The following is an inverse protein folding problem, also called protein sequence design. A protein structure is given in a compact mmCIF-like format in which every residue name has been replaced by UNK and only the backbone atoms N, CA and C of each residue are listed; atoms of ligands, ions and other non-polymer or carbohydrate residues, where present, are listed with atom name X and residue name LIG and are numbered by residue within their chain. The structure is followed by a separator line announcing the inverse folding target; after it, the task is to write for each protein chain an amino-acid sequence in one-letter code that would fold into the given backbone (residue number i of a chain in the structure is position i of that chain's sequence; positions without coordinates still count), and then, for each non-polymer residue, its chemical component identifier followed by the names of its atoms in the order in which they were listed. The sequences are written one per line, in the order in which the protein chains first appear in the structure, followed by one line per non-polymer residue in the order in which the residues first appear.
data_IF_902016612154
#
_entry.id   IF_902016612154
#
_cell.length_a   1.000
_cell.length_b   1.000
_cell.length_c   1.000
_cell.angle_alpha   90.00
_cell.angle_beta   90.00
_cell.angle_gamma   90.00
#
_symmetry.space_group_name_H-M   'P 1'
#
loop_
_entity.id
_entity.type
_entity.pdbx_description
1 polymer ?
#
# COMPACT_ATOMS: atom_id res chain seq x y z
N UNK A 1 -10.45 -19.19 14.29
CA UNK A 1 -11.13 -18.51 13.37
C UNK A 1 -12.20 -18.44 12.78
N UNK A 2 -13.39 -17.84 13.06
CA UNK A 2 -14.63 -18.36 12.45
C UNK A 2 -15.09 -17.84 10.76
N UNK A 3 -14.10 -16.72 10.40
CA UNK A 3 -14.71 -15.30 9.55
C UNK A 3 -13.38 -15.20 8.97
N UNK A 4 -13.27 -15.34 7.79
CA UNK A 4 -12.22 -14.50 6.60
C UNK A 4 -12.49 -13.85 5.73
N UNK A 5 -11.57 -12.62 5.95
CA UNK A 5 -12.21 -11.66 4.33
C UNK A 5 -11.23 -11.80 3.13
N UNK A 6 -11.31 -11.68 1.88
CA UNK A 6 -10.59 -12.24 1.19
C UNK A 6 -10.83 -11.41 -0.13
N UNK A 7 -9.90 -10.32 -0.95
CA UNK A 7 -9.92 -10.04 -2.22
C UNK A 7 -9.91 -10.84 -3.22
N UNK A 8 -11.03 -10.30 -3.97
CA UNK A 8 -11.68 -11.32 -5.41
C UNK A 8 -10.35 -11.77 -5.95
N UNK A 9 -10.22 -12.91 -6.50
CA UNK A 9 -8.93 -13.41 -6.95
C UNK A 9 -7.85 -13.93 -6.14
N UNK A 10 -8.23 -13.70 -4.48
CA UNK A 10 -6.88 -13.23 -4.01
C UNK A 10 -6.20 -11.61 -3.97
N UNK A 11 -6.38 -10.90 -4.71
CA UNK A 11 -6.01 -9.88 -4.64
C UNK A 11 -6.35 -8.92 -3.52
N UNK A 12 -5.76 -8.64 -2.83
CA UNK A 12 -5.40 -7.27 -1.77
C UNK A 12 -3.91 -6.65 -1.60
N UNK A 13 -4.15 -5.06 -1.84
CA UNK A 13 -2.90 -4.58 -2.05
C UNK A 13 -2.59 -4.34 0.02
N UNK A 14 -1.14 -4.37 0.43
CA UNK A 14 -0.90 -4.26 1.80
C UNK A 14 -1.53 -3.26 2.00
N UNK A 15 -1.76 -2.10 1.38
CA UNK A 15 -2.24 -1.08 2.49
C UNK A 15 -4.09 -1.24 2.60
N UNK A 16 -4.48 -1.78 1.74
CA UNK A 16 -6.08 -2.34 1.29
C UNK A 16 -6.47 -3.41 2.31
N UNK A 17 -4.93 -4.24 2.92
CA UNK A 17 -5.69 -5.04 3.75
C UNK A 17 -5.35 -4.56 5.04
N UNK A 18 -4.51 -3.53 5.88
CA UNK A 18 -4.44 -2.58 6.42
C UNK A 18 -5.99 -1.76 6.44
N UNK A 19 -6.11 -1.09 5.92
CA UNK A 19 -7.62 -0.39 5.66
C UNK A 19 -8.66 -1.77 5.97
N UNK A 20 -8.90 -2.80 5.51
CA UNK A 20 -9.82 -3.65 5.93
C UNK A 20 -9.71 -3.75 7.32
N UNK A 21 -8.75 -4.50 7.64
CA UNK A 21 -8.27 -4.87 9.00
C UNK A 21 -8.98 -3.79 10.15
N UNK A 22 -8.48 -2.78 9.61
CA UNK A 22 -9.29 -1.47 11.02
C UNK A 22 -10.75 -1.17 10.24
N UNK A 23 -10.98 -1.15 9.29
CA UNK A 23 -12.86 -1.35 9.16
C UNK A 23 -13.84 -2.01 9.76
N UNK A 24 -13.41 -3.50 9.77
CA UNK A 24 -14.11 -4.53 10.43
C UNK A 24 -13.77 -4.74 11.52
N UNK A 25 -12.42 -4.42 12.28
CA UNK A 25 -11.81 -4.72 13.15
C UNK A 25 -11.67 -5.90 13.18
N UNK A 26 -11.25 -6.73 12.37
CA UNK A 26 -10.20 -7.93 12.51
C UNK A 26 -9.42 -8.28 13.56
N UNK A 27 -9.15 -9.58 13.56
CA UNK A 27 -7.95 -9.85 14.91
C UNK A 27 -6.72 -9.10 13.64
N UNK A 28 -6.14 -9.18 12.85
CA UNK A 28 -4.82 -9.73 12.03
C UNK A 28 -5.35 -9.92 10.78
N UNK A 29 -4.37 -9.86 9.87
CA UNK A 29 -4.70 -10.50 8.22
C UNK A 29 -3.26 -11.09 7.89
N UNK A 30 -3.60 -11.70 7.04
CA UNK A 30 -1.89 -12.46 6.40
C UNK A 30 -2.05 -12.00 4.91
N UNK A 31 -0.55 -11.58 4.64
CA UNK A 31 -0.72 -11.53 3.33
C UNK A 31 0.20 -11.86 2.78
N UNK A 32 0.03 -12.18 1.30
CA UNK A 32 1.04 -13.08 0.49
C UNK A 32 1.85 -12.33 -0.19
N UNK A 33 3.02 -11.80 -0.11
CA UNK A 33 3.68 -11.21 -1.05
C UNK A 33 5.28 -11.15 -0.30
N UNK A 34 6.25 -10.94 -1.40
CA UNK A 34 7.38 -10.62 -1.23
C UNK A 34 8.53 -9.20 -1.50
N UNK A 35 7.06 -8.40 -1.64
CA UNK A 35 6.92 -6.81 -1.85
C UNK A 35 7.85 -6.51 -3.48
N UNK A 36 9.32 -5.93 -2.94
CA UNK A 36 9.92 -5.86 -4.65
C UNK A 36 10.47 -7.12 -5.08
N UNK A 37 10.33 -7.94 -4.41
CA UNK A 37 11.08 -9.47 -5.07
C UNK A 37 10.02 -9.47 -6.33
N UNK A 38 10.89 -10.38 -7.13
CA UNK A 38 10.75 -11.10 -8.33
C UNK A 38 9.34 -12.47 -7.74
N UNK A 39 8.96 -12.44 -8.99
CA UNK A 39 7.47 -13.15 -8.69
C UNK A 39 7.82 -14.50 -9.82
N UNK A 40 6.84 -15.53 -9.85
CA UNK A 40 7.36 -16.35 -10.72
C UNK A 40 7.22 -17.65 -10.03
N UNK A 41 7.66 -19.09 -11.01
CA UNK A 41 8.25 -20.60 -10.67
C UNK A 41 9.95 -20.44 -9.70
N UNK A 42 10.42 -19.45 -10.51
CA UNK A 42 12.01 -19.28 -9.98
C UNK A 42 12.03 -18.01 -9.41
N UNK A 43 11.10 -17.24 -8.35
CA UNK A 43 10.91 -16.10 -7.73
C UNK A 43 10.84 -16.82 -6.25
N UNK A 44 10.86 -15.05 -5.74
CA UNK A 44 10.78 -15.46 -4.47
C UNK A 44 9.08 -15.46 -3.72
N UNK A 45 8.93 -15.61 -2.61
CA UNK A 45 7.71 -15.94 -1.78
C UNK A 45 7.60 -15.33 -0.14
N UNK A 46 6.42 -14.82 0.11
CA UNK A 46 6.62 -14.03 1.20
C UNK A 46 5.34 -13.97 1.83
N UNK A 47 5.30 -14.09 3.37
CA UNK A 47 3.92 -14.42 3.97
C UNK A 47 4.05 -13.23 4.79
N UNK A 48 3.33 -12.38 5.26
CA UNK A 48 3.39 -11.04 6.21
C UNK A 48 2.47 -10.78 7.00
N UNK A 49 2.30 -10.53 8.26
CA UNK A 49 1.83 -10.50 9.25
C UNK A 49 1.24 -9.50 9.53
N UNK A 50 -0.09 -9.29 9.67
CA UNK A 50 0.05 -7.96 10.62
C UNK A 50 -1.69 -8.01 11.46
N UNK A 51 -1.05 -6.99 12.33
CA UNK A 51 -2.06 -7.69 13.45
C UNK A 51 -3.30 -6.47 13.90
N UNK A 52 -4.41 -6.44 14.67
CA UNK A 52 -5.46 -5.65 15.07
C UNK A 52 -5.39 -4.27 14.42
N UNK A 53 -4.50 -3.45 15.00
CA UNK A 53 -4.58 -2.37 14.26
C UNK A 53 -4.31 -2.20 13.27
N UNK A 54 -3.90 -3.25 12.29
CA UNK A 54 -3.69 -2.34 10.60
C UNK A 54 -2.00 -2.85 10.16
N UNK A 55 -1.04 -2.65 11.54
CA UNK A 55 0.15 -2.80 10.97
C UNK A 55 0.95 -4.48 11.09
N UNK A 56 2.09 -4.32 10.66
CA UNK A 56 3.05 -5.34 11.21
C UNK A 56 2.95 -5.99 12.22
N UNK A 57 3.03 -7.33 12.22
CA UNK A 57 3.27 -7.44 13.62
C UNK A 57 4.48 -7.05 14.16
N UNK A 58 4.53 -6.90 15.82
CA UNK A 58 6.14 -6.34 16.44
C UNK A 58 6.66 -7.02 17.20
N UNK A 59 7.88 -7.22 17.28
CA UNK A 59 8.90 -8.45 17.39
C UNK A 59 8.40 -9.32 18.53
N UNK A 60 7.64 -9.03 19.70
CA UNK A 60 7.47 -10.31 20.72
C UNK A 60 6.18 -11.04 20.03
N UNK A 61 5.41 -10.49 18.93
CA UNK A 61 4.77 -11.49 18.34
C UNK A 61 5.94 -12.73 17.35
N UNK A 62 6.53 -11.43 16.33
CA UNK A 62 7.18 -12.65 15.31
C UNK A 62 8.02 -13.35 16.00
N UNK A 63 8.86 -12.96 17.29
CA UNK A 63 9.54 -13.97 18.15
C UNK A 63 8.81 -15.38 18.72
N UNK A 64 7.49 -14.61 18.75
CA UNK A 64 6.29 -15.81 19.22
C UNK A 64 6.41 -16.79 18.07
N UNK A 65 5.81 -16.35 16.94
CA UNK A 65 6.01 -17.40 15.70
C UNK A 65 7.30 -18.14 15.59
N UNK A 66 7.93 -17.52 15.78
CA UNK A 66 9.45 -18.42 15.23
C UNK A 66 9.38 -19.15 16.45
N UNK A 67 9.21 -18.86 17.65
CA UNK A 67 9.46 -19.77 18.45
C UNK A 67 8.39 -21.08 18.57
N UNK A 68 7.23 -20.88 18.01
CA UNK A 68 6.52 -21.79 17.54
C UNK A 68 6.51 -22.69 16.37
N UNK A 69 7.37 -22.37 15.53
CA UNK A 69 7.59 -22.82 14.02
C UNK A 69 9.06 -23.61 14.17
N UNK A 70 10.18 -23.08 15.08
CA UNK A 70 10.78 -24.85 15.57
C UNK A 70 10.16 -25.49 16.38
N UNK A 71 9.46 -26.03 16.93
CA UNK A 71 8.80 -26.67 17.92
C UNK A 71 7.97 -27.61 17.58
N UNK A 72 7.05 -27.10 16.35
CA UNK A 72 5.91 -27.74 15.94
C UNK A 72 6.07 -28.65 15.56
N UNK A 73 5.00 -29.98 15.97
CA UNK A 73 5.08 -31.05 16.06
C UNK A 73 4.12 -31.87 15.06
N UNK A 74 2.66 -30.90 15.15
CA UNK A 74 1.66 -31.07 14.26
C UNK A 74 0.98 -29.72 13.87
N UNK A 75 0.00 -29.97 12.87
CA UNK A 75 -0.91 -28.73 12.05
C UNK A 75 -2.46 -29.01 11.99
N UNK A 76 -3.37 -28.19 12.08
CA UNK A 76 -4.96 -28.88 12.34
C UNK A 76 -5.07 -28.35 10.36
N UNK A 77 -5.86 -28.90 9.62
CA UNK A 77 -6.03 -28.21 8.25
C UNK A 77 -7.94 -29.25 7.63
N UNK A 78 -8.10 -28.16 7.14
CA UNK A 78 -9.49 -29.05 6.50
C UNK A 78 -9.22 -29.38 5.36
N UNK A 79 -8.89 -30.48 4.55
CA UNK A 79 -8.50 -30.69 3.30
C UNK A 79 -9.29 -30.59 2.13
N UNK A 80 -10.37 -31.11 2.63
CA UNK A 80 -11.90 -31.11 1.53
C UNK A 80 -12.36 -29.80 1.39
N UNK A 81 -12.29 -28.49 2.08
CA UNK A 81 -12.31 -27.23 2.18
C UNK A 81 -11.58 -26.54 1.01
N UNK A 82 -13.13 -26.01 -0.33
CA UNK A 82 -12.17 -25.32 -1.44
C UNK A 82 -13.11 -23.67 -1.18
N UNK A 83 -12.81 -22.51 -1.63
CA UNK A 83 -12.89 -21.40 -1.65
C UNK A 83 -12.77 -21.17 -3.25
N UNK A 84 -13.97 -20.62 -3.99
CA UNK A 84 -14.14 -19.37 -5.21
C UNK A 84 -13.93 -18.10 -4.92
N UNK A 85 -12.52 -17.86 -4.72
CA UNK A 85 -11.66 -16.69 -5.10
C UNK A 85 -12.22 -16.06 -6.03
N UNK A 86 -13.16 -16.32 -7.21
CA UNK A 86 -13.41 -15.49 -8.41
C UNK A 86 -14.83 -14.90 -7.76
N UNK A 87 -15.68 -15.30 -6.93
CA UNK A 87 -17.12 -14.89 -7.10
C UNK A 87 -17.57 -14.13 -5.62
N UNK A 88 -17.63 -13.38 -6.09
CA UNK A 88 -17.79 -11.84 -4.94
C UNK A 88 -19.05 -12.20 -4.12
N UNK A 89 -18.46 -12.33 -2.49
CA UNK A 89 -19.84 -12.71 -1.76
C UNK A 89 -19.68 -13.37 -0.26
N UNK A 90 -20.59 -14.22 0.35
CA UNK A 90 -20.29 -15.17 1.25
C UNK A 90 -20.40 -16.45 0.94
N UNK A 91 -19.33 -16.96 1.06
CA UNK A 91 -19.13 -18.79 1.36
C UNK A 91 -19.66 -18.91 2.64
N UNK A 92 -20.30 -20.36 2.92
CA UNK A 92 -20.25 -21.14 4.43
C UNK A 92 -20.11 -22.18 4.25
N UNK A 93 -19.03 -22.44 5.24
CA UNK A 93 -18.52 -24.18 5.39
C UNK A 93 -19.09 -24.37 7.00
N UNK A 94 -19.87 -25.63 6.87
CA UNK A 94 -20.29 -26.42 8.30
C UNK A 94 -18.85 -27.46 8.67
N UNK A 95 -18.49 -26.99 9.66
CA UNK A 95 -17.11 -28.05 10.50
C UNK A 95 -17.77 -29.03 11.02
N UNK A 96 -17.02 -30.07 10.98
CA UNK A 96 -17.39 -31.37 11.79
C UNK A 96 -17.00 -30.79 13.25
N UNK A 97 -18.18 -31.44 14.49
CA UNK A 97 -17.56 -30.75 15.90
C UNK A 97 -17.34 -29.37 16.01
N UNK A 98 -18.03 -28.25 14.98
CA UNK A 98 -17.91 -27.15 14.95
C UNK A 98 -19.64 -26.39 15.16
N UNK A 99 -20.42 -25.63 15.83
CA UNK A 99 -21.88 -25.18 16.30
C UNK A 99 -21.78 -24.23 14.75
N UNK A 100 -21.07 -23.24 15.21
CA UNK A 100 -21.22 -22.00 14.37
C UNK A 100 -20.18 -22.18 12.92
N UNK A 101 -21.05 -22.06 11.65
CA UNK A 101 -19.84 -22.07 10.07
C UNK A 101 -18.98 -21.25 10.15
N UNK A 102 -17.41 -22.12 9.32
CA UNK A 102 -16.66 -21.13 9.00
C UNK A 102 -17.00 -20.14 7.91
N UNK A 103 -17.00 -18.98 7.82
CA UNK A 103 -16.90 -17.92 6.85
C UNK A 103 -16.37 -17.42 6.04
N UNK A 104 -16.27 -17.69 5.07
CA UNK A 104 -15.19 -16.62 3.83
C UNK A 104 -16.21 -15.79 3.39
N UNK A 105 -16.05 -14.72 3.12
CA UNK A 105 -16.40 -13.26 2.17
C UNK A 105 -15.73 -12.66 1.61
N UNK A 106 -15.71 -13.35 -0.21
CA UNK A 106 -14.75 -12.26 -0.85
C UNK A 106 -15.30 -11.12 -1.46
N UNK A 107 -14.66 -10.17 -1.39
CA UNK A 107 -14.77 -8.50 -1.16
C UNK A 107 -14.18 -8.02 -2.70
N UNK A 108 -14.76 -7.03 -3.43
CA UNK A 108 -13.99 -6.30 -3.77
C UNK A 108 -12.56 -5.54 -3.50
N UNK A 109 -11.72 -5.96 -4.46
CA UNK A 109 -10.48 -5.95 -3.72
C UNK A 109 -9.96 -4.40 -3.59
N UNK A 110 -10.82 -3.42 -4.62
CA UNK A 110 -10.33 -1.86 -4.33
C UNK A 110 -11.97 -1.09 -3.53
N UNK A 111 -12.90 -1.72 -3.40
CA UNK A 111 -13.96 -0.92 -2.93
C UNK A 111 -13.99 0.02 -1.28
N UNK A 112 -13.02 -0.57 -0.36
CA UNK A 112 -13.27 -0.22 0.75
C UNK A 112 -12.00 0.37 1.09
N UNK A 113 -11.13 0.79 0.23
CA UNK A 113 -9.83 1.06 0.26
C UNK A 113 -9.91 2.89 -0.60
N UNK A 114 -10.72 2.61 -1.51
CA UNK A 114 -11.34 3.70 -2.58
C UNK A 114 -12.26 4.40 -1.63
N UNK A 115 -13.26 3.81 -1.02
CA UNK A 115 -14.08 4.83 0.27
C UNK A 115 -13.13 5.37 1.22
N UNK A 116 -11.68 4.80 1.31
CA UNK A 116 -11.20 5.32 2.66
C UNK A 116 -10.24 6.78 1.85
N UNK A 117 -9.80 6.50 0.74
CA UNK A 117 -9.08 7.20 0.01
C UNK A 117 -10.08 8.78 -0.45
N UNK A 118 -11.30 8.25 -0.73
CA UNK A 118 -12.58 9.18 -0.70
C UNK A 118 -12.92 10.45 0.26
N UNK A 119 -12.30 9.90 1.73
CA UNK A 119 -12.67 10.95 2.94
C UNK A 119 -11.32 11.33 3.41
N UNK A 120 -10.20 11.20 2.60
CA UNK A 120 -8.93 11.26 2.74
C UNK A 120 -8.95 12.43 1.94
N UNK A 121 -9.09 12.41 0.67
CA UNK A 121 -8.48 13.53 -0.81
C UNK A 121 -9.69 14.15 -1.01
N UNK A 122 -9.60 15.36 -1.62
CA UNK A 122 -10.64 16.01 -2.65
C UNK A 122 -10.71 15.27 -3.93
N UNK A 123 -11.56 14.47 -4.21
CA UNK A 123 -11.79 13.44 -5.60
C UNK A 123 -12.45 14.54 -6.50
N UNK A 124 -13.24 15.68 -6.05
CA UNK A 124 -13.67 16.70 -7.01
C UNK A 124 -12.02 17.74 -7.65
N UNK A 125 -11.49 18.13 -6.67
CA UNK A 125 -10.38 18.91 -7.29
C UNK A 125 -9.50 17.92 -8.33
N UNK A 126 -9.01 16.79 -7.38
CA UNK A 126 -8.25 15.89 -7.91
C UNK A 126 -9.07 15.00 -10.12
N UNK A 127 -10.37 14.97 -9.58
CA UNK A 127 -11.10 14.62 -10.75
C UNK A 127 -10.62 16.16 -11.87
N UNK A 128 -11.21 17.13 -11.64
CA UNK A 128 -10.51 18.46 -12.25
C UNK A 128 -9.21 18.43 -12.65
N UNK A 129 -8.15 18.42 -12.08
CA UNK A 129 -7.02 18.30 -12.25
C UNK A 129 -6.72 16.89 -13.49
N UNK A 130 -6.96 15.78 -13.22
CA UNK A 130 -6.73 14.97 -13.91
C UNK A 130 -7.57 14.45 -15.60
N UNK A 131 -9.03 15.26 -15.76
CA UNK A 131 -9.82 15.13 -16.37
C UNK A 131 -10.46 16.57 -17.42
N UNK A 132 -9.57 17.68 -16.77
CA UNK A 132 -10.38 19.04 -17.46
C UNK A 132 -9.54 19.59 -18.26
N UNK A 133 -9.48 20.59 -18.74
CA UNK A 133 -9.45 21.37 -19.48
C UNK A 133 -7.69 21.59 -19.87
N UNK A 134 -7.33 21.59 -19.15
CA UNK A 134 -5.62 21.70 -18.93
C UNK A 134 -5.40 20.98 -18.10
N UNK A 135 -5.67 19.02 -18.26
CA UNK A 135 -5.66 18.28 -17.50
C UNK A 135 -3.74 17.44 -17.34
N UNK A 136 -3.35 17.35 -16.27
CA UNK A 136 -2.23 17.30 -15.79
C UNK A 136 -1.94 15.70 -16.81
N UNK A 137 -0.97 15.68 -17.34
CA UNK A 137 -0.52 14.13 -18.06
C UNK A 137 0.09 13.55 -17.26
N UNK A 138 -0.33 12.26 -16.92
CA UNK A 138 0.27 11.61 -16.17
C UNK A 138 0.60 10.27 -16.56
N UNK A 139 1.53 9.22 -16.28
CA UNK A 139 1.72 7.93 -16.22
C UNK A 139 2.18 7.15 -15.12
N UNK A 140 1.49 5.99 -14.51
CA UNK A 140 1.26 5.80 -13.77
C UNK A 140 1.52 4.26 -13.63
N UNK A 141 2.73 3.36 -13.39
CA UNK A 141 3.24 2.21 -13.97
C UNK A 141 2.85 1.86 -12.81
N UNK A 142 2.05 0.53 -13.11
CA UNK A 142 1.61 -0.59 -11.54
C UNK A 142 2.92 -1.90 -11.75
N UNK A 143 3.61 -1.29 -12.16
CA UNK A 143 4.59 -3.22 -12.34
C UNK A 143 4.44 -4.10 -12.19
N UNK A 144 3.00 -4.57 -13.19
CA UNK A 144 2.34 -5.67 -13.36
C UNK A 144 1.87 -6.33 -11.62
N UNK A 145 2.11 -5.38 -10.69
CA UNK A 145 1.68 -5.64 -9.81
C UNK A 145 0.28 -5.87 -8.97
N UNK A 146 0.14 -5.46 -7.90
CA UNK A 146 -0.83 -5.66 -6.89
C UNK A 146 -1.83 -3.94 -7.39
N UNK A 147 -1.19 -2.77 -7.69
CA UNK A 147 -1.53 -1.89 -7.49
C UNK A 147 -2.87 -1.59 -8.96
N UNK A 148 -2.38 -2.68 -10.14
CA UNK A 148 -3.10 -2.29 -11.26
C UNK A 148 -4.24 -2.14 -11.33
N UNK A 149 -5.00 -2.81 -10.67
CA UNK A 149 -6.51 -2.44 -10.54
C UNK A 149 -6.76 -1.18 -9.56
N UNK A 150 -6.29 -1.08 -8.71
CA UNK A 150 -6.43 0.37 -7.99
C UNK A 150 -6.16 1.68 -8.96
N UNK A 151 -5.27 1.51 -9.44
CA UNK A 151 -4.90 2.92 -10.43
C UNK A 151 -6.22 2.72 -11.62
N UNK A 152 -6.48 1.35 -12.41
CA UNK A 152 -7.57 1.65 -13.14
C UNK A 152 -8.94 2.15 -12.39
N UNK A 153 -9.14 1.61 -11.45
CA UNK A 153 -10.45 1.91 -10.31
C UNK A 153 -10.82 3.41 -10.01
N UNK A 154 -9.27 4.14 -9.53
CA UNK A 154 -9.42 4.84 -9.09
C UNK A 154 -9.07 6.07 -9.77
N UNK A 155 -7.95 6.26 -9.89
CA UNK A 155 -6.99 7.18 -10.90
C UNK A 155 -7.57 7.24 -12.80
N UNK A 156 -8.18 6.32 -13.59
CA UNK A 156 -8.96 5.98 -14.64
C UNK A 156 -10.51 6.20 -14.14
N UNK A 157 -10.92 5.29 -14.28
CA UNK A 157 -12.55 5.54 -14.29
C UNK A 157 -13.26 6.20 -12.83
N UNK A 158 -12.80 6.46 -11.48
CA UNK A 158 -13.47 7.44 -10.69
C UNK A 158 -13.15 9.08 -11.29
N UNK A 159 -11.76 9.11 -10.80
CA UNK A 159 -10.93 10.46 -11.32
C UNK A 159 -10.71 10.84 -12.77
N UNK A 160 -11.14 10.15 -14.08
CA UNK A 160 -11.06 10.76 -15.23
C UNK A 160 -9.93 10.41 -15.77
N UNK A 161 -8.72 10.40 -15.05
CA UNK A 161 -7.46 10.00 -16.02
C UNK A 161 -7.70 9.11 -17.36
N UNK A 162 -7.06 9.55 -18.72
CA UNK A 162 -7.21 9.02 -19.57
C UNK A 162 -6.56 7.19 -19.17
N UNK A 163 -7.35 6.03 -20.34
CA UNK A 163 -6.36 4.92 -19.90
C UNK A 163 -5.17 4.59 -20.23
N UNK A 164 -4.80 5.40 -21.15
CA UNK A 164 -3.26 5.21 -21.52
C UNK A 164 -2.35 5.41 -20.14
N UNK A 165 -2.59 6.38 -19.55
CA UNK A 165 -2.14 6.93 -18.05
C UNK A 165 -1.79 5.58 -17.01
N UNK A 166 -2.98 4.74 -16.80
CA UNK A 166 -2.50 3.00 -16.57
C UNK A 166 -1.24 2.35 -17.39
N UNK A 167 -0.21 2.09 -17.06
CA UNK A 167 1.00 1.26 -17.65
C UNK A 167 1.31 0.24 -16.17
N UNK A 168 1.10 -1.28 -17.80
CA UNK A 168 1.26 -2.24 -16.25
C UNK A 168 0.28 -2.64 -15.23
N UNK A 169 -1.04 -2.20 -15.52
CA UNK A 169 -1.92 -2.31 -14.77
C UNK A 169 -2.78 -3.14 -14.96
N UNK A 170 -2.41 -4.80 -15.00
CA UNK A 170 -2.74 -6.13 -14.97
C UNK A 170 -1.74 -7.02 -14.34
N UNK A 171 -2.29 -7.72 -13.05
CA UNK A 171 -1.33 -8.41 -12.01
C UNK A 171 -0.67 -9.74 -12.76
N UNK A 172 0.34 -10.11 -12.81
CA UNK A 172 0.77 -11.03 -13.54
C UNK A 172 1.75 -11.72 -12.62
N UNK A 173 1.17 -12.76 -12.18
CA UNK A 173 2.18 -13.62 -11.05
C UNK A 173 3.60 -13.80 -11.39
N UNK A 174 4.22 -13.73 -12.17
CA UNK A 174 5.54 -13.10 -12.57
C UNK A 174 6.19 -11.90 -12.87
N UNK A 175 5.35 -10.99 -12.49
CA UNK A 175 5.57 -9.29 -12.78
C UNK A 175 5.88 -9.20 -14.20
N UNK A 176 5.43 -10.30 -15.20
CA UNK A 176 6.02 -10.02 -16.78
C UNK A 176 7.65 -10.25 -16.66
N UNK A 177 8.50 -11.06 -15.81
CA UNK A 177 9.45 -11.39 -15.61
C UNK A 177 10.87 -9.97 -15.16
N UNK A 178 9.85 -9.00 -14.75
CA UNK A 178 10.29 -8.22 -14.16
C UNK A 178 10.87 -8.04 -12.18
N UNK A 179 11.49 -7.44 -11.83
CA UNK A 179 11.30 -6.56 -10.76
C UNK A 179 10.59 -5.54 -10.13
N UNK A 180 9.40 -6.28 -9.54
CA UNK A 180 8.61 -4.62 -9.32
C UNK A 180 8.95 -3.69 -8.34
N UNK A 181 10.26 -3.38 -8.30
CA UNK A 181 10.74 -2.24 -7.28
C UNK A 181 10.87 -0.69 -7.81
N UNK A 182 10.24 0.00 -7.47
CA UNK A 182 10.17 1.37 -7.69
C UNK A 182 11.23 1.96 -7.60
N UNK A 183 11.88 2.14 -8.68
CA UNK A 183 13.87 2.60 -8.67
C UNK A 183 14.23 3.00 -9.84
N UNK A 184 15.03 4.37 -10.13
CA UNK A 184 15.70 4.38 -11.45
C UNK A 184 15.98 3.36 -12.48
N UNK A 185 16.60 2.22 -11.64
CA UNK A 185 16.92 1.04 -12.23
C UNK A 185 15.84 0.11 -12.59
N UNK A 186 15.10 -0.29 -11.84
CA UNK A 186 14.16 -1.45 -12.62
C UNK A 186 13.01 -1.23 -13.45
N UNK A 187 12.51 0.79 -12.82
CA UNK A 187 11.32 1.29 -13.39
C UNK A 187 11.84 1.87 -14.71
N UNK A 188 12.60 1.63 -15.24
CA UNK A 188 13.88 2.44 -16.35
C UNK A 188 12.87 3.14 -17.45
N UNK A 189 11.81 1.74 -17.81
CA UNK A 189 11.03 2.01 -18.94
C UNK A 189 9.63 3.59 -18.86
N UNK A 190 9.13 3.42 -17.33
CA UNK A 190 8.62 4.82 -17.08
C UNK A 190 9.59 6.01 -17.22
N UNK A 191 11.24 5.99 -16.28
CA UNK A 191 12.31 7.01 -16.69
C UNK A 191 12.16 7.48 -17.83
N UNK A 192 12.20 6.63 -19.06
CA UNK A 192 12.37 6.92 -20.40
C UNK A 192 11.00 7.64 -20.85
N UNK A 193 10.11 7.28 -21.02
CA UNK A 193 8.88 7.84 -21.13
C UNK A 193 8.79 8.91 -19.95
N UNK A 194 9.15 9.21 -19.21
CA UNK A 194 9.00 11.04 -18.64
C UNK A 194 10.13 11.55 -18.87
N UNK A 195 11.30 11.40 -19.76
CA UNK A 195 12.15 11.79 -20.51
C UNK A 195 11.78 12.75 -21.49
N UNK A 196 11.08 12.19 -22.50
CA UNK A 196 10.39 12.58 -23.45
C UNK A 196 9.51 14.09 -23.16
N UNK A 197 9.29 14.19 -21.97
CA UNK A 197 8.67 15.64 -21.67
C UNK A 197 6.77 15.47 -22.28
N UNK A 198 6.82 14.90 -22.51
CA UNK A 198 5.35 14.29 -23.21
C UNK A 198 3.92 14.46 -21.53
N UNK A 199 4.79 13.87 -20.61
CA UNK A 199 4.02 13.88 -19.11
C UNK A 199 4.11 14.25 -18.60
N UNK A 200 3.88 15.26 -17.12
CA UNK A 200 4.33 15.99 -16.00
C UNK A 200 4.20 15.54 -14.77
N UNK A 201 3.51 14.09 -14.90
CA UNK A 201 3.95 13.60 -13.53
C UNK A 201 3.79 12.04 -13.70
N UNK A 202 4.82 11.62 -13.40
CA UNK A 202 4.64 10.05 -13.34
C UNK A 202 4.87 9.15 -11.94
N UNK A 203 4.07 8.18 -11.57
CA UNK A 203 4.77 7.23 -10.42
C UNK A 203 5.10 5.72 -10.99
N UNK A 204 5.52 4.88 -9.63
CA UNK A 204 5.88 3.58 -10.35
C UNK A 204 5.80 2.89 -8.58
N UNK A 205 5.07 1.81 -8.22
CA UNK A 205 5.00 1.09 -7.23
C UNK A 205 5.37 -0.32 -7.37
N UNK A 206 5.33 -1.04 -6.19
CA UNK A 206 6.43 -2.30 -6.14
C UNK A 206 4.94 -3.51 -6.00
N UNK A 207 5.31 -4.50 -5.58
CA UNK A 207 4.55 -5.50 -6.20
C UNK A 207 3.41 -5.67 -4.92
N UNK A 208 3.10 -5.46 -3.81
CA UNK A 208 2.20 -4.97 -3.04
C UNK A 208 1.96 -3.75 -2.38
N UNK A 209 2.38 -2.59 -3.28
CA UNK A 209 1.47 -1.29 -3.62
C UNK A 209 2.16 -0.59 -2.16
N UNK A 210 3.12 -0.85 -1.44
CA UNK A 210 3.26 0.06 0.13
C UNK A 210 4.46 1.17 -0.29
N UNK A 211 5.17 0.64 -1.36
CA UNK A 211 6.74 1.89 -1.97
C UNK A 211 6.15 2.70 -3.09
N UNK A 212 6.22 3.77 -3.21
CA UNK A 212 6.09 4.68 -4.39
C UNK A 212 7.24 5.46 -4.83
N UNK A 213 8.07 5.66 -6.23
CA UNK A 213 8.57 6.11 -6.66
C UNK A 213 7.83 7.54 -7.49
N UNK A 214 8.32 8.86 -7.01
CA UNK A 214 7.71 10.23 -7.89
C UNK A 214 8.21 10.72 -8.70
N UNK A 215 7.77 10.39 -9.93
CA UNK A 215 8.99 11.59 -11.34
C UNK A 215 8.27 12.95 -11.52
N UNK A 216 8.63 14.25 -11.85
CA UNK A 216 7.88 15.08 -12.38
C UNK A 216 8.71 15.14 -14.03
N UNK A 217 8.58 16.01 -14.74
CA UNK A 217 8.72 16.15 -16.19
C UNK A 217 10.17 16.52 -16.44
N UNK A 218 10.41 15.73 -17.98
CA UNK A 218 11.40 15.61 -18.00
C UNK A 218 12.38 14.28 -17.45
N UNK A 219 11.51 13.48 -16.71
CA UNK A 219 12.22 12.57 -15.92
C UNK A 219 12.69 13.08 -15.03
N UNK A 220 12.56 14.19 -14.02
CA UNK A 220 13.26 14.99 -12.72
C UNK A 220 12.85 13.99 -11.80
N UNK A 221 13.88 13.44 -11.47
CA UNK A 221 13.61 12.31 -10.02
C UNK A 221 13.44 13.19 -8.77
N UNK A 222 12.37 13.13 -8.18
CA UNK A 222 11.87 13.31 -6.51
C UNK A 222 12.16 11.93 -5.59
N UNK A 223 13.57 12.51 -5.24
CA UNK A 223 13.85 11.69 -4.05
C UNK A 223 12.99 11.35 -2.87
N UNK A 224 13.19 10.36 -2.21
CA UNK A 224 11.75 9.96 -1.97
C UNK A 224 11.93 10.74 -0.31
N UNK A 225 13.15 11.20 0.21
CA UNK A 225 13.56 11.99 1.57
C UNK A 225 12.71 13.18 1.50
N UNK A 226 13.15 13.66 0.28
CA UNK A 226 12.20 15.02 -0.39
C UNK A 226 10.81 14.96 -0.50
N UNK A 227 10.23 13.92 -0.78
CA UNK A 227 9.06 13.66 -1.21
C UNK A 227 8.10 13.84 -0.18
N UNK A 228 8.51 13.10 1.34
CA UNK A 228 7.90 13.04 2.50
C UNK A 228 8.28 14.47 2.88
N UNK A 229 9.15 15.74 2.61
CA UNK A 229 9.24 16.69 3.19
C UNK A 229 8.85 17.77 2.31
N UNK A 230 8.17 17.47 1.08
CA UNK A 230 7.24 18.19 -0.18
C UNK A 230 5.75 18.24 0.27
N UNK A 231 5.81 17.22 1.21
CA UNK A 231 4.21 16.55 1.62
C UNK A 231 4.05 17.08 2.83
N UNK A 232 5.28 16.86 3.83
CA UNK A 232 4.55 17.83 5.53
C UNK A 232 4.56 19.41 5.31
N UNK A 233 5.54 19.95 4.36
CA UNK A 233 4.94 21.43 3.70
C UNK A 233 4.10 21.66 3.66
N UNK A 234 3.63 21.11 2.69
CA UNK A 234 2.32 21.38 1.69
C UNK A 234 1.16 20.67 2.69
N UNK A 235 0.90 19.97 3.10
CA UNK A 235 0.15 18.88 4.08
C UNK A 235 -1.37 19.40 4.54
N UNK A 236 -1.46 20.52 4.31
CA UNK A 236 -2.78 20.86 4.52
C UNK A 236 -3.76 21.36 3.07
N UNK A 237 -2.65 21.34 2.55
CA UNK A 237 -3.08 20.88 0.59
C UNK A 237 -4.17 19.69 0.91
N UNK A 238 -4.43 18.52 1.28
CA UNK A 238 -5.22 17.19 1.69
C UNK A 238 -6.15 17.70 2.83
N UNK A 239 -7.60 17.84 2.72
CA UNK A 239 -8.88 18.16 3.16
C UNK A 239 -8.73 16.89 4.82
N UNK A 240 -8.04 15.72 5.02
CA UNK A 240 -7.85 14.64 6.00
C UNK A 240 -6.99 15.92 6.94
N UNK A 241 -5.58 16.25 6.70
CA UNK A 241 -5.01 17.06 7.63
C UNK A 241 -5.35 18.44 8.13
N UNK A 242 -6.43 19.00 7.47
CA UNK A 242 -7.14 20.01 8.00
C UNK A 242 -8.29 19.73 8.82
N UNK A 243 -8.49 18.54 8.58
CA UNK A 243 -9.87 18.17 9.65
C UNK A 243 -8.82 18.14 11.01
N UNK A 244 -8.39 17.06 10.64
CA UNK A 244 -7.31 16.32 11.72
C UNK A 244 -6.41 16.80 12.56
N UNK A 245 -5.07 17.82 11.82
CA UNK A 245 -4.22 18.39 12.08
C UNK A 245 -3.08 17.35 12.19
N UNK A 246 -2.32 18.08 12.42
CA UNK A 246 -0.81 17.52 12.41
C UNK A 246 -0.06 17.08 14.09
N UNK A 247 0.03 16.04 14.34
CA UNK A 247 0.12 15.31 15.54
C UNK A 247 2.08 15.38 15.88
N UNK A 248 2.26 15.13 14.53
CA UNK A 248 3.96 15.22 14.65
C UNK A 248 4.48 14.35 13.17
N UNK A 249 5.46 14.37 12.87
CA UNK A 249 6.58 13.78 11.92
C UNK A 249 7.60 12.65 12.25
N UNK A 250 7.37 11.23 11.06
CA UNK A 250 8.46 10.55 11.43
C UNK A 250 9.20 10.66 10.42
N UNK A 251 10.55 10.15 10.45
CA UNK A 251 11.51 9.41 9.38
C UNK A 251 11.90 7.97 10.09
N UNK A 252 12.86 7.55 9.42
CA UNK A 252 14.20 6.54 9.87
C UNK A 252 15.25 7.32 9.77
N UNK A 253 15.93 6.81 10.54
CA UNK A 253 17.32 7.66 10.47
C UNK A 253 18.01 7.45 9.53
N UNK A 254 18.13 6.36 8.81
CA UNK A 254 18.79 6.58 7.40
C UNK A 254 18.20 7.76 6.30
N UNK A 255 16.76 7.86 6.51
CA UNK A 255 16.19 9.25 5.78
C UNK A 255 16.55 10.54 5.94
N UNK A 256 16.64 11.05 4.98
CA UNK A 256 17.67 12.92 5.09
C UNK A 256 16.95 13.37 5.67
N UNK A 257 17.98 14.34 6.51
CA UNK A 257 17.06 15.32 6.94
C UNK A 257 16.38 16.55 6.34
N UNK A 258 15.55 16.72 5.66
CA UNK A 258 14.93 17.55 5.05
C UNK A 258 13.18 17.45 5.64
N UNK A 259 13.21 16.36 6.01
CA UNK A 259 11.67 16.33 6.76
C UNK A 259 11.87 17.44 7.90
N UNK A 260 12.98 17.08 8.79
CA UNK A 260 13.39 17.78 10.21
C UNK A 260 13.38 19.61 10.09
N UNK A 261 13.78 20.38 9.13
CA UNK A 261 13.69 21.02 8.18
C UNK A 261 12.45 21.75 8.37
N UNK A 262 11.23 21.44 7.65
CA UNK A 262 10.07 21.27 7.60
C UNK A 262 9.13 21.62 9.02
N UNK A 263 9.81 20.14 10.23
CA UNK A 263 9.16 19.78 11.47
C UNK A 263 10.08 21.05 12.52
N UNK A 264 11.32 22.06 12.24
CA UNK A 264 11.52 22.85 12.97
C UNK A 264 11.00 24.11 12.65
N UNK A 265 10.83 24.41 10.90
CA UNK A 265 10.10 25.45 10.55
C UNK A 265 8.21 25.38 10.94
N UNK A 266 8.07 24.36 11.02
CA UNK A 266 6.49 24.35 11.48
C UNK A 266 6.08 24.36 12.79
N UNK A 267 7.69 24.04 13.65
CA UNK A 267 6.91 23.86 15.26
C UNK A 267 6.45 22.28 15.50
N UNK A 268 6.39 21.59 14.55
CA UNK A 268 5.46 20.07 14.99
C UNK A 268 6.82 19.07 15.25
N UNK A 269 6.59 17.96 16.17
CA UNK A 269 6.84 17.32 16.60
C UNK A 269 7.70 16.19 15.48
N UNK A 270 9.22 16.15 15.71
CA UNK A 270 9.82 15.04 14.57
C UNK A 270 10.03 13.63 15.60
N UNK A 271 9.79 12.49 15.30
CA UNK A 271 10.59 11.49 15.58
C UNK A 271 11.63 10.81 14.41
N UNK A 272 12.65 10.46 14.71
CA UNK A 272 13.85 9.60 14.23
C UNK A 272 13.52 7.99 14.75
N UNK A 273 13.66 7.11 13.82
CA UNK A 273 13.14 5.77 14.19
C UNK A 273 14.26 4.99 13.56
N UNK A 274 14.14 3.57 14.22
CA UNK A 274 14.81 2.90 13.01
C UNK A 274 14.20 2.43 11.86
N UNK A 275 14.67 1.91 10.88
CA UNK A 275 14.31 1.22 9.75
C UNK A 275 13.11 0.55 9.90
N UNK A 276 11.96 0.36 9.40
CA UNK A 276 10.74 -0.65 9.57
C UNK A 276 9.42 0.17 9.95
N UNK A 277 8.24 0.00 9.25
CA UNK A 277 7.02 0.35 9.60
C UNK A 277 6.62 0.01 10.76
N UNK A 278 7.29 -0.68 11.47
CA UNK A 278 6.29 -1.10 12.80
C UNK A 278 6.82 -0.22 13.89
N UNK A 279 8.02 0.30 13.64
CA UNK A 279 8.23 1.57 14.82
C UNK A 279 7.50 3.10 14.43
N UNK A 280 6.38 3.21 13.15
CA UNK A 280 5.68 4.42 12.77
C UNK A 280 4.60 3.99 13.25
N UNK A 281 4.02 2.48 13.57
CA UNK A 281 2.94 2.39 14.29
C UNK A 281 2.80 2.20 15.70
N UNK A 282 3.65 2.46 16.56
CA UNK A 282 3.45 2.43 17.92
C UNK A 282 3.41 3.95 17.91
N UNK A 283 3.91 5.10 17.16
CA UNK A 283 3.43 6.42 17.27
C UNK A 283 2.73 6.90 17.09
N UNK A 284 1.54 6.17 15.72
CA UNK A 284 0.07 6.41 15.30
C UNK A 284 -0.48 5.88 16.36
N UNK A 285 -0.37 5.21 16.86
CA UNK A 285 -1.43 4.65 18.13
C UNK A 285 -1.35 5.25 19.06
N UNK A 286 -0.20 5.80 19.74
CA UNK A 286 -0.10 6.95 20.64
C UNK A 286 -0.19 8.20 20.34
N UNK A 287 -0.64 8.41 19.06
CA UNK A 287 -2.07 10.00 18.73
C UNK A 287 -0.41 11.09 18.33
N UNK A 288 0.76 10.50 18.00
CA UNK A 288 1.72 11.07 18.25
C UNK A 288 2.28 11.25 16.53
N UNK A 289 2.00 11.03 15.63
CA UNK A 289 2.39 10.66 14.62
C UNK A 289 0.95 10.81 13.07
N UNK A 290 1.04 11.56 12.13
CA UNK A 290 0.60 12.11 11.34
C UNK A 290 1.04 12.00 9.85
N UNK A 291 2.18 11.82 9.47
CA UNK A 291 2.74 11.52 8.20
C UNK A 291 4.56 11.36 8.51
N UNK A 292 5.04 9.94 8.23
CA UNK A 292 6.23 9.15 7.83
C UNK A 292 6.81 9.08 6.41
N UNK A 293 7.86 8.84 6.48
CA UNK A 293 8.07 8.75 5.07
C UNK A 293 9.69 7.67 5.55
N UNK A 294 10.36 6.77 4.37
CA UNK A 294 11.27 5.98 4.02
C UNK A 294 12.45 6.43 3.18
N UNK A 295 13.59 6.88 3.24
CA UNK A 295 14.27 6.97 2.11
C UNK A 295 14.11 5.53 1.28
N UNK A 296 13.96 4.26 1.32
CA UNK A 296 13.33 3.32 0.37
C UNK A 296 11.75 3.43 -0.07
N UNK A 297 11.45 4.33 -0.71
CA UNK A 297 9.99 4.47 -1.40
C UNK A 297 8.69 4.79 -0.50
N UNK A 298 9.10 4.60 0.74
CA UNK A 298 7.64 4.44 1.86
C UNK A 298 7.50 5.71 1.83
N UNK A 299 6.15 5.92 2.20
CA UNK A 299 5.55 7.30 2.24
C UNK A 299 4.09 6.94 3.26
N UNK A 300 3.64 7.52 4.31
CA UNK A 300 2.32 7.14 5.17
C UNK A 300 1.89 8.26 6.18
#
# INVERSE_FOLDING_TARGET
IGRLVIGQNGILSTPAVSCIIRKIKAIGGIILTASHNPGGPNGDFGIKFNIANGGPAPEGITDKIFQISKKIEEYAICPDLQVDLSTIGKQQFDLENKFKPFTVEIVDSVEAYANMLRNIFDFNALKELLSGKNHLKIRIDAMHGVVGPYVKKILCEELGAPANSAVNCTPLEDFGGHHPDPNLTYAADLVQTMKTGEYDFGAAFDGDGDRNMILGKHGFFVNPSDSVAVIAANIFSIPYFQQTGVRGFARSMPTSGALDRVAHATKIALYETPTGWKFFGNLMDANKLSLCGEESFGTG
#
